data_IF_982039677224
#
_entry.id   IF_982039677224
#
_cell.length_a   1.000
_cell.length_b   1.000
_cell.length_c   1.000
_cell.angle_alpha   90.00
_cell.angle_beta   90.00
_cell.angle_gamma   90.00
#
_symmetry.space_group_name_H-M   'P 1'
#
loop_
_entity.id
_entity.type
_entity.pdbx_description
1 polymer ?
#
# COMPACT_ATOMS: atom_id res chain seq x y z
N UNK A 1 -8.93 8.07 -21.49
CA UNK A 1 -7.64 8.25 -20.95
C UNK A 1 -7.09 7.18 -21.16
N UNK A 2 -5.79 7.09 -21.59
CA UNK A 2 -4.75 5.84 -22.16
C UNK A 2 -3.66 5.49 -21.16
N UNK A 3 -3.72 4.60 -20.50
CA UNK A 3 -2.11 4.05 -19.92
C UNK A 3 -1.10 4.81 -20.58
N UNK A 4 0.00 5.04 -19.48
CA UNK A 4 1.02 5.39 -20.29
C UNK A 4 2.50 5.03 -19.37
N UNK A 5 3.37 3.48 -19.76
CA UNK A 5 4.16 3.59 -18.97
C UNK A 5 5.29 4.11 -18.21
N UNK A 6 5.40 5.08 -19.50
CA UNK A 6 6.73 6.13 -19.24
C UNK A 6 6.55 7.62 -18.01
N UNK A 7 5.27 7.61 -17.64
CA UNK A 7 4.24 8.41 -16.91
C UNK A 7 4.52 8.37 -15.55
N UNK A 8 4.52 8.97 -14.33
CA UNK A 8 4.78 8.99 -13.21
C UNK A 8 3.47 8.46 -12.83
N UNK A 9 2.72 7.10 -12.38
CA UNK A 9 1.78 6.43 -12.01
C UNK A 9 2.16 6.42 -10.34
N UNK A 10 1.05 6.34 -9.51
CA UNK A 10 0.70 6.90 -8.49
C UNK A 10 -0.33 5.25 -8.23
N UNK A 11 0.12 4.55 -7.33
CA UNK A 11 -1.05 3.66 -6.71
C UNK A 11 -1.26 4.20 -5.43
N UNK A 12 -3.09 4.58 -4.82
CA UNK A 12 -3.45 4.43 -3.63
C UNK A 12 -4.11 3.29 -3.05
N UNK A 13 -4.25 2.68 -1.87
CA UNK A 13 -4.70 1.55 -1.27
C UNK A 13 -5.38 1.94 -0.17
N UNK A 14 -6.73 1.47 0.13
CA UNK A 14 -6.97 1.76 1.81
C UNK A 14 -7.72 0.41 2.18
N UNK A 15 -7.91 0.25 3.65
CA UNK A 15 -8.39 -0.90 3.64
C UNK A 15 -9.54 0.06 5.17
N UNK A 16 -10.69 -0.21 4.93
CA UNK A 16 -11.75 -0.85 5.68
C UNK A 16 -12.27 -1.75 6.68
N UNK A 17 -13.46 -1.58 7.94
CA UNK A 17 -13.52 -2.77 8.30
C UNK A 17 -14.27 -3.78 7.64
N UNK A 18 -15.38 -3.28 6.43
CA UNK A 18 -15.26 -4.10 5.07
C UNK A 18 -14.87 -4.50 4.10
N UNK A 19 -14.16 -4.02 3.26
CA UNK A 19 -13.57 -4.13 2.10
C UNK A 19 -11.62 -3.41 1.64
N UNK A 20 -11.88 -3.54 1.11
CA UNK A 20 -10.56 -3.23 0.47
C UNK A 20 -10.66 -2.50 -0.81
N UNK A 21 -10.07 -0.90 -0.91
CA UNK A 21 -9.76 -0.20 -2.35
C UNK A 21 -8.52 0.13 -2.94
N UNK A 22 -8.50 -0.01 -4.04
CA UNK A 22 -7.16 0.60 -4.70
C UNK A 22 -7.54 1.36 -5.87
N UNK A 23 -7.01 2.08 -6.44
CA UNK A 23 -6.77 3.11 -7.04
C UNK A 23 -5.18 3.61 -7.95
N UNK A 24 -5.46 3.78 -9.25
CA UNK A 24 -4.11 3.55 -10.13
C UNK A 24 -4.78 5.18 -10.64
N UNK A 25 -3.45 6.14 -10.31
CA UNK A 25 -3.74 7.63 -10.92
C UNK A 25 -1.94 8.16 -11.19
N UNK A 26 -2.82 8.65 -12.81
CA UNK A 26 -1.07 9.00 -13.77
C UNK A 26 -1.40 9.99 -13.96
N UNK A 27 0.16 10.77 -13.49
CA UNK A 27 0.06 12.24 -13.91
C UNK A 27 0.03 12.67 -15.89
N UNK A 28 -0.28 13.49 -16.49
CA UNK A 28 -0.53 13.60 -17.73
C UNK A 28 0.11 14.32 -18.37
N UNK A 29 0.53 14.76 -19.63
CA UNK A 29 1.28 15.56 -19.95
C UNK A 29 0.70 17.16 -19.94
N UNK A 30 -0.48 17.81 -19.17
CA UNK A 30 -0.85 19.08 -19.01
C UNK A 30 -0.37 19.42 -17.94
N UNK A 31 -0.14 18.26 -16.81
CA UNK A 31 0.13 18.35 -15.53
C UNK A 31 -0.75 17.75 -15.15
N UNK A 32 -2.21 17.48 -15.45
CA UNK A 32 -3.23 16.80 -14.38
C UNK A 32 -3.18 15.63 -14.03
N UNK A 33 -3.28 14.77 -12.94
CA UNK A 33 -3.49 13.51 -12.29
C UNK A 33 -4.61 12.64 -12.12
N UNK A 34 -4.70 11.93 -13.47
CA UNK A 34 -5.88 11.41 -13.65
C UNK A 34 -6.12 9.95 -13.42
N UNK A 35 -7.12 9.53 -12.92
CA UNK A 35 -7.11 8.27 -12.39
C UNK A 35 -7.43 7.31 -13.82
N UNK A 36 -6.84 5.85 -14.07
CA UNK A 36 -7.05 5.21 -15.10
C UNK A 36 -7.84 3.95 -14.63
N UNK A 37 -7.65 3.45 -13.06
CA UNK A 37 -8.94 2.26 -12.90
C UNK A 37 -8.97 2.61 -11.71
N UNK A 38 -10.01 2.00 -11.22
CA UNK A 38 -10.36 1.68 -9.53
C UNK A 38 -10.68 0.24 -9.31
N UNK A 39 -10.45 -0.19 -8.23
CA UNK A 39 -10.66 -1.61 -8.08
C UNK A 39 -11.42 -1.41 -6.46
N UNK A 40 -12.09 -2.29 -6.07
CA UNK A 40 -12.66 -2.95 -4.52
C UNK A 40 -13.04 -4.27 -4.63
N UNK A 41 -13.05 -4.33 -3.37
CA UNK A 41 -13.27 -5.43 -3.18
C UNK A 41 -13.68 -5.63 -1.81
N UNK A 42 -15.25 -7.01 -1.03
CA UNK A 42 -15.27 -7.44 0.41
C UNK A 42 -14.19 -7.97 0.82
N UNK A 43 -13.85 -7.95 1.77
CA UNK A 43 -13.36 -8.72 2.83
C UNK A 43 -14.30 -10.12 3.27
N UNK A 44 -13.12 -11.52 3.17
CA UNK A 44 -13.91 -12.31 3.78
C UNK A 44 -13.82 -12.30 5.50
N UNK A 45 -14.57 -13.39 5.86
CA UNK A 45 -15.02 -13.23 7.32
C UNK A 45 -13.59 -13.35 8.07
N UNK A 46 -12.73 -14.14 7.53
CA UNK A 46 -11.03 -14.20 8.23
C UNK A 46 -10.42 -12.96 8.04
N UNK A 47 -10.73 -12.30 6.93
CA UNK A 47 -9.56 -10.82 6.72
C UNK A 47 -10.51 -9.81 7.39
N UNK A 48 -11.51 -10.01 7.70
CA UNK A 48 -12.32 -9.30 8.20
C UNK A 48 -12.13 -9.00 9.68
N UNK A 49 -11.41 -10.11 10.36
CA UNK A 49 -10.74 -10.11 11.76
C UNK A 49 -9.40 -9.74 12.18
N UNK A 50 -8.57 -9.45 11.16
CA UNK A 50 -7.70 -8.75 11.30
C UNK A 50 -7.32 -7.31 11.62
N UNK A 51 -6.36 -7.02 12.41
CA UNK A 51 -6.10 -5.57 12.61
C UNK A 51 -6.22 -5.21 11.56
N UNK A 52 -6.82 -4.02 12.16
CA UNK A 52 -6.16 -2.04 11.14
C UNK A 52 -5.19 -2.21 10.08
N UNK A 53 -3.79 -2.48 10.72
CA UNK A 53 -2.31 -2.46 10.19
C UNK A 53 -2.35 -3.66 9.28
N UNK A 54 -3.01 -4.84 9.28
CA UNK A 54 -2.82 -6.24 8.82
C UNK A 54 -3.75 -5.76 7.33
N UNK A 55 -4.85 -5.10 7.85
CA UNK A 55 -5.89 -5.08 6.46
C UNK A 55 -5.46 -4.02 5.59
N UNK A 56 -5.03 -2.83 5.86
CA UNK A 56 -3.86 -2.08 5.12
C UNK A 56 -2.72 -2.79 4.60
N UNK A 57 -1.82 -3.61 5.02
CA UNK A 57 -0.76 -4.59 4.30
C UNK A 57 -1.76 -5.25 3.01
N UNK A 58 -3.02 -5.85 3.44
CA UNK A 58 -3.56 -6.38 2.43
C UNK A 58 -3.81 -5.66 1.52
N UNK A 59 -4.76 -4.52 2.01
CA UNK A 59 -4.86 -3.92 0.76
C UNK A 59 -4.14 -3.70 0.00
N UNK A 60 -2.56 -3.21 0.38
CA UNK A 60 -1.85 -2.69 -0.56
C UNK A 60 -1.03 -4.05 -1.50
N UNK A 61 -0.74 -5.18 -0.77
CA UNK A 61 -0.79 -6.36 -2.04
C UNK A 61 -1.92 -6.78 -2.47
N UNK A 62 -3.22 -6.61 -2.37
CA UNK A 62 -3.69 -7.05 -3.01
C UNK A 62 -3.91 -5.66 -3.85
N UNK A 63 -4.17 -4.74 -3.85
CA UNK A 63 -3.66 -3.48 -4.95
C UNK A 63 -2.87 -3.52 -5.96
N UNK A 64 -1.67 -3.83 -5.89
CA UNK A 64 -0.59 -3.96 -6.77
C UNK A 64 -0.77 -5.65 -7.32
N UNK A 65 -1.72 -6.46 -6.70
CA UNK A 65 -2.26 -7.41 -7.82
C UNK A 65 -2.78 -6.96 -8.76
N UNK A 66 -3.97 -6.57 -8.14
CA UNK A 66 -5.15 -6.51 -9.10
C UNK A 66 -4.53 -5.35 -10.13
N UNK A 67 -3.94 -4.72 -9.93
CA UNK A 67 -3.01 -3.86 -10.93
C UNK A 67 -2.04 -4.21 -11.69
N UNK A 68 -1.57 -5.57 -11.81
CA UNK A 68 -0.36 -6.02 -11.89
C UNK A 68 -0.12 -6.02 -13.55
N UNK A 69 -0.96 -5.99 -14.64
CA UNK A 69 -0.99 -5.82 -15.67
C UNK A 69 -0.60 -4.04 -16.17
N UNK A 70 -0.91 -3.02 -15.15
CA UNK A 70 -0.39 -2.08 -15.34
C UNK A 70 0.93 -1.75 -14.88
N UNK A 71 1.25 -2.26 -13.58
CA UNK A 71 2.44 -2.09 -12.94
C UNK A 71 3.88 -2.86 -13.28
N UNK A 72 3.62 -4.09 -13.46
CA UNK A 72 4.94 -4.67 -13.95
C UNK A 72 5.91 -4.41 -15.04
N UNK A 73 6.82 -4.03 -14.44
CA UNK A 73 8.02 -3.73 -14.89
C UNK A 73 8.49 -2.31 -14.93
N UNK A 74 7.47 -1.44 -14.30
CA UNK A 74 7.48 -0.12 -13.97
C UNK A 74 8.03 0.09 -12.88
N UNK A 75 8.59 1.25 -12.34
CA UNK A 75 8.49 2.17 -11.42
C UNK A 75 7.64 2.65 -11.19
N UNK A 76 6.59 2.96 -9.77
CA UNK A 76 5.27 3.21 -9.52
C UNK A 76 5.68 3.62 -7.63
N UNK A 77 5.10 4.94 -7.75
CA UNK A 77 4.88 5.04 -6.37
C UNK A 77 3.27 4.56 -5.19
N UNK A 78 3.71 4.05 -4.20
CA UNK A 78 2.35 3.95 -3.42
C UNK A 78 2.13 4.15 -2.15
N UNK A 79 1.05 4.75 -2.11
CA UNK A 79 0.05 5.76 -1.55
C UNK A 79 -0.74 4.52 -0.80
N UNK A 80 -0.60 5.32 1.06
CA UNK A 80 -1.46 4.14 1.50
C UNK A 80 -2.15 5.36 2.91
N UNK A 81 -2.99 5.63 3.22
CA UNK A 81 -3.55 6.38 4.91
C UNK A 81 -2.99 6.09 5.58
N UNK A 82 -2.28 4.73 5.79
CA UNK A 82 -1.84 4.86 7.73
C UNK A 82 -0.40 4.74 7.55
N UNK A 83 0.27 5.89 8.34
CA UNK A 83 1.68 6.18 8.83
C UNK A 83 2.57 4.76 8.92
N UNK A 84 2.06 4.30 9.93
CA UNK A 84 2.58 3.28 10.70
C UNK A 84 2.68 2.09 9.68
N UNK A 85 2.00 1.92 8.36
CA UNK A 85 2.29 1.22 7.59
C UNK A 85 3.84 1.54 7.00
N UNK A 86 4.38 2.98 6.87
CA UNK A 86 5.52 3.25 5.80
C UNK A 86 6.71 2.38 6.54
N UNK A 87 6.67 2.32 8.17
CA UNK A 87 8.06 1.96 8.69
C UNK A 87 8.11 0.42 8.17
N UNK A 88 6.93 -0.09 8.10
CA UNK A 88 6.76 -1.77 7.98
C UNK A 88 7.00 -1.85 6.32
N UNK A 89 6.67 -1.37 5.13
CA UNK A 89 7.41 -0.96 4.14
C UNK A 89 8.81 -0.87 3.70
N UNK A 90 8.87 0.54 4.43
CA UNK A 90 10.20 1.05 4.46
C UNK A 90 11.38 0.50 4.60
N UNK A 91 11.44 -0.21 5.94
CA UNK A 91 12.44 -1.10 6.62
C UNK A 91 12.99 -2.50 5.94
N UNK A 92 14.38 -1.90 4.96
CA UNK A 92 15.46 -3.02 5.11
C UNK A 92 16.27 -1.81 5.54
N UNK A 93 16.34 -1.63 6.78
CA UNK A 93 18.14 -1.58 8.42
C UNK A 93 17.51 -2.77 9.28
N UNK A 94 17.91 -3.51 9.46
CA UNK A 94 18.15 -4.47 9.95
C UNK A 94 18.99 -4.21 11.44
N UNK A 95 18.70 -3.40 11.84
CA UNK A 95 19.91 -3.29 12.92
C UNK A 95 19.37 -2.18 14.63
N UNK A 96 17.60 -1.60 14.31
CA UNK A 96 17.48 -1.44 15.60
C UNK A 96 16.40 -1.84 16.80
N UNK A 97 16.51 -2.91 16.60
CA UNK A 97 15.96 -4.41 17.44
C UNK A 97 16.67 -4.84 18.30
N UNK A 98 18.03 -4.52 18.73
CA UNK A 98 18.99 -5.12 19.33
C UNK A 98 18.93 -4.38 20.90
N UNK A 99 18.80 -3.04 21.23
CA UNK A 99 18.98 -2.44 22.16
C UNK A 99 17.72 -2.55 23.33
N UNK A 100 16.59 -2.68 23.52
CA UNK A 100 15.67 -3.19 24.19
C UNK A 100 15.47 -4.17 24.63
N UNK A 101 16.36 -5.14 24.10
CA UNK A 101 16.31 -6.37 25.51
C UNK A 101 17.11 -6.71 26.26
N UNK A 102 18.02 -5.40 26.98
CA UNK A 102 18.61 -5.86 27.74
C UNK A 102 18.49 -4.51 28.51
N UNK A 103 17.72 -4.64 29.96
CA UNK A 103 17.84 -3.93 30.78
C UNK A 103 16.69 -4.50 32.18
N UNK A 104 16.28 -5.74 32.42
CA UNK A 104 15.84 -6.13 33.47
C UNK A 104 16.75 -6.20 34.93
N UNK A 105 16.56 -4.83 35.67
CA UNK A 105 16.80 -4.70 36.79
C UNK A 105 15.15 -3.71 38.02
N UNK A 106 15.29 -4.87 38.62
CA UNK A 106 14.47 -4.25 39.74
C UNK A 106 15.30 -3.34 40.71
N UNK A 107 14.63 -2.15 41.14
CA UNK A 107 15.45 -1.61 42.40
C UNK A 107 14.23 -1.07 42.65
#
# INVERSE_FOLDING_TARGET
>A
MIFNPGKETIVTSDASSFGLGATICQKQTDGISSVIAYASTTLTSTESRYAQVEKEGLAVVWGCKKFRAYLTGMHFNMETDHKPLIPIFSKKNLDDCLHDYRGSSCE
#
